data_IF_146601980456
#
_entry.id   IF_146601980456
#
_cell.length_a   1.000
_cell.length_b   1.000
_cell.length_c   1.000
_cell.angle_alpha   90.00
_cell.angle_beta   90.00
_cell.angle_gamma   90.00
#
_symmetry.space_group_name_H-M   'P 1'
#
loop_
_entity.id
_entity.type
_entity.pdbx_description
1 polymer ?
#
# COMPACT_ATOMS: atom_id res chain seq x y z
N UNK A 1 -2.08 18.53 20.04
CA UNK A 1 -1.50 19.50 19.46
C UNK A 1 -1.64 19.02 18.17
N UNK A 2 -2.41 20.22 17.22
CA UNK A 2 -3.64 19.54 16.07
C UNK A 2 -2.62 20.02 14.64
N UNK A 3 -1.38 19.23 14.05
CA UNK A 3 -1.11 19.57 12.94
C UNK A 3 -1.95 19.75 11.78
N UNK A 4 -1.73 20.48 10.62
CA UNK A 4 -1.92 20.98 9.69
C UNK A 4 -2.19 20.11 9.03
N UNK A 5 -3.82 19.41 8.40
CA UNK A 5 -3.71 18.58 7.34
C UNK A 5 -4.24 19.56 6.21
N UNK A 6 -4.21 19.06 5.09
CA UNK A 6 -4.39 20.19 4.30
C UNK A 6 -4.85 18.88 2.81
N UNK A 7 -5.46 18.69 2.73
CA UNK A 7 -5.90 18.40 1.00
C UNK A 7 -5.09 18.81 -0.27
N UNK A 8 -4.48 18.50 -0.68
CA UNK A 8 -4.09 18.52 -2.16
C UNK A 8 -3.94 17.63 -3.41
N UNK A 9 -3.56 17.85 -4.06
CA UNK A 9 -3.58 16.80 -6.00
C UNK A 9 -2.40 17.05 -6.52
N UNK A 10 -2.07 15.84 -6.51
CA UNK A 10 -0.78 15.62 -7.47
C UNK A 10 -0.92 15.04 -9.11
N UNK A 11 -0.13 15.54 -10.07
CA UNK A 11 -0.36 14.86 -10.99
C UNK A 11 0.66 12.90 -11.02
N UNK A 12 0.03 12.05 -11.85
CA UNK A 12 0.88 10.58 -12.00
C UNK A 12 1.42 11.05 -13.42
N UNK A 13 2.11 9.93 -13.90
CA UNK A 13 2.34 10.03 -15.36
C UNK A 13 1.10 9.15 -16.28
N UNK A 14 0.05 9.10 -15.35
CA UNK A 14 -1.10 8.17 -15.97
C UNK A 14 -2.02 9.59 -16.46
N UNK A 15 -2.11 10.65 -16.15
CA UNK A 15 -2.70 11.76 -15.84
C UNK A 15 -3.87 11.56 -15.21
N UNK A 16 -3.81 11.11 -14.32
CA UNK A 16 -4.65 10.80 -12.99
C UNK A 16 -3.94 12.06 -12.10
N UNK A 17 -5.33 13.18 -11.37
CA UNK A 17 -5.06 13.25 -9.87
C UNK A 17 -5.11 12.81 -8.89
N UNK A 18 -3.82 12.18 -7.95
CA UNK A 18 -4.28 12.02 -6.98
C UNK A 18 -4.40 12.36 -5.94
N UNK A 19 -5.41 12.42 -4.92
CA UNK A 19 -5.70 13.42 -3.66
C UNK A 19 -5.04 12.31 -2.51
N UNK A 20 -4.51 13.59 -1.52
CA UNK A 20 -3.62 13.30 -0.64
C UNK A 20 -3.99 14.36 0.95
N UNK A 21 -3.52 13.70 1.87
CA UNK A 21 -3.64 14.18 3.12
C UNK A 21 -2.32 14.51 3.40
N UNK A 22 -1.89 16.09 3.70
CA UNK A 22 -0.22 16.09 3.83
C UNK A 22 -0.61 16.93 5.51
N UNK A 23 0.50 16.00 6.25
CA UNK A 23 1.14 16.28 7.23
C UNK A 23 2.11 16.73 8.18
N UNK A 24 2.60 18.22 8.43
CA UNK A 24 3.98 18.81 8.64
C UNK A 24 3.76 19.12 10.56
N UNK A 25 5.01 18.66 10.93
CA UNK A 25 5.60 19.22 12.28
C UNK A 25 5.42 20.50 12.51
N UNK A 26 4.55 20.62 13.66
CA UNK A 26 4.36 22.32 13.94
C UNK A 26 5.91 22.65 14.40
N UNK A 27 6.12 24.29 13.73
CA UNK A 27 7.42 24.87 14.10
C UNK A 27 8.63 24.32 13.14
N UNK A 28 8.31 23.40 13.05
CA UNK A 28 9.35 22.93 11.85
C UNK A 28 9.89 24.16 10.80
N UNK A 29 11.33 24.21 11.00
CA UNK A 29 12.46 25.56 10.19
C UNK A 29 12.85 24.25 9.19
N UNK A 30 13.57 25.29 8.04
CA UNK A 30 14.46 24.07 7.22
C UNK A 30 13.41 23.24 6.14
N UNK A 31 14.24 23.25 4.95
CA UNK A 31 13.73 21.66 4.57
C UNK A 31 13.67 20.02 5.22
N UNK A 32 12.63 19.97 5.64
CA UNK A 32 12.57 18.31 6.18
C UNK A 32 12.36 17.20 5.30
N UNK A 33 12.95 16.40 5.77
CA UNK A 33 12.95 14.81 5.64
C UNK A 33 11.16 14.39 5.15
N UNK A 34 11.30 13.84 4.01
CA UNK A 34 9.74 13.56 4.16
C UNK A 34 9.16 12.14 3.79
N UNK A 35 8.44 11.50 3.86
CA UNK A 35 7.79 10.19 3.71
C UNK A 35 6.44 10.20 2.70
N UNK A 36 5.90 9.60 1.42
CA UNK A 36 4.85 9.35 1.09
C UNK A 36 4.34 7.86 1.67
N UNK A 37 3.31 7.86 1.94
CA UNK A 37 2.32 6.85 2.89
C UNK A 37 1.56 6.09 1.73
N UNK A 38 1.20 5.06 1.82
CA UNK A 38 -0.21 4.43 1.56
C UNK A 38 -0.25 3.14 1.50
N UNK A 39 -1.33 2.34 1.52
CA UNK A 39 -2.04 1.11 1.51
C UNK A 39 -3.17 1.42 2.94
N UNK A 40 -3.95 0.51 2.71
CA UNK A 40 -3.98 -1.02 2.31
C UNK A 40 -4.47 -0.99 1.11
N UNK A 41 -4.31 -1.93 0.63
CA UNK A 41 -4.53 -2.39 -1.07
C UNK A 41 -6.40 -2.14 -0.89
N UNK A 42 -6.84 -0.96 -1.52
CA UNK A 42 -7.98 -1.26 -1.27
C UNK A 42 -8.46 -0.55 -0.23
N UNK A 43 -7.89 0.40 0.43
CA UNK A 43 -8.21 1.24 1.27
C UNK A 43 -7.76 2.54 0.59
N UNK A 44 -8.14 3.69 1.90
CA UNK A 44 -8.06 5.19 1.36
C UNK A 44 -7.33 5.48 2.74
N UNK A 45 -6.59 6.98 2.32
CA UNK A 45 -5.76 7.82 3.35
C UNK A 45 -6.66 8.05 4.62
N UNK A 46 -8.13 7.72 4.78
CA UNK A 46 -8.20 8.22 6.34
C UNK A 46 -8.17 6.65 7.23
N UNK A 47 -7.99 5.74 6.42
CA UNK A 47 -7.84 4.95 7.44
C UNK A 47 -6.39 4.43 7.90
N UNK A 48 -5.54 3.49 8.03
CA UNK A 48 -4.50 3.30 7.89
C UNK A 48 -3.46 3.96 7.57
N UNK A 49 -3.07 4.03 6.35
CA UNK A 49 -1.91 5.57 5.98
C UNK A 49 -1.89 6.68 6.79
N UNK A 50 -3.20 7.20 6.83
CA UNK A 50 -3.53 8.50 7.54
C UNK A 50 -3.07 8.57 8.73
N UNK A 51 -2.94 7.48 9.48
CA UNK A 51 -2.56 6.98 10.77
C UNK A 51 -1.56 6.79 11.01
N UNK A 52 -0.79 6.25 10.48
CA UNK A 52 0.51 6.23 10.25
C UNK A 52 2.01 7.61 9.64
N UNK A 53 0.86 8.04 8.37
CA UNK A 53 1.51 9.11 8.11
C UNK A 53 1.57 10.12 9.13
N UNK A 54 -0.18 10.60 10.23
CA UNK A 54 -0.06 11.55 11.03
C UNK A 54 1.14 11.41 12.09
N UNK A 55 1.23 9.92 12.74
CA UNK A 55 2.47 9.75 13.66
C UNK A 55 3.66 9.98 13.25
N UNK A 56 4.20 9.49 11.85
CA UNK A 56 5.37 9.95 11.71
C UNK A 56 5.52 11.26 11.28
N UNK A 57 4.23 12.35 11.14
CA UNK A 57 4.93 13.22 11.16
C UNK A 57 4.75 14.07 12.89
N UNK A 58 4.43 13.51 13.95
CA UNK A 58 4.73 13.86 15.00
C UNK A 58 5.89 13.56 15.82
N UNK A 59 6.71 12.75 14.67
CA UNK A 59 7.70 12.65 15.08
C UNK A 59 8.80 13.18 14.29
N UNK A 60 8.56 14.23 13.68
CA UNK A 60 9.38 15.12 12.80
C UNK A 60 9.27 14.92 11.44
N UNK A 61 8.66 14.57 10.36
CA UNK A 61 8.76 13.99 9.13
C UNK A 61 7.62 14.87 8.44
N UNK A 62 7.96 15.18 7.03
CA UNK A 62 6.41 15.61 6.67
C UNK A 62 6.18 14.45 5.82
N UNK A 63 4.89 14.14 6.19
CA UNK A 63 4.35 12.93 5.66
C UNK A 63 3.01 13.78 4.80
N UNK A 64 2.98 12.34 3.04
CA UNK A 64 1.54 12.54 2.70
C UNK A 64 1.04 11.28 3.24
N UNK A 65 -0.27 10.68 3.01
CA UNK A 65 -0.89 10.10 2.71
C UNK A 65 -1.78 9.97 1.80
N UNK A 66 -1.80 9.27 0.52
CA UNK A 66 -1.84 9.72 -1.25
C UNK A 66 -3.69 8.40 -0.86
N UNK A 67 -4.45 8.62 -1.91
CA UNK A 67 -5.31 7.62 -2.26
C UNK A 67 -4.66 7.18 -3.73
N UNK A 68 -4.59 6.01 -3.62
CA UNK A 68 -4.17 5.31 -4.77
C UNK A 68 -5.01 6.03 -6.39
N UNK A 69 -4.40 5.97 -7.36
CA UNK A 69 -4.79 6.32 -8.97
C UNK A 69 -5.94 5.29 -9.16
N UNK A 70 -7.52 5.84 -9.42
CA UNK A 70 -8.79 5.47 -9.50
C UNK A 70 -9.44 4.75 -8.37
N UNK A 71 -8.90 5.53 -7.10
CA UNK A 71 -9.46 4.82 -5.99
C UNK A 71 -9.97 6.47 -5.04
N UNK A 72 -10.50 6.19 -3.91
CA UNK A 72 -10.70 7.22 -2.85
C UNK A 72 -11.43 9.01 -3.64
N UNK A 73 -10.31 9.57 -3.16
CA UNK A 73 -10.75 11.07 -3.71
C UNK A 73 -9.94 11.33 -4.77
N UNK A 74 -8.87 10.65 -5.48
CA UNK A 74 -7.91 10.23 -6.62
C UNK A 74 -8.50 10.54 -7.89
N UNK A 75 -8.52 11.00 -9.05
CA UNK A 75 -8.88 10.87 -9.99
C UNK A 75 -8.98 9.25 -11.00
N UNK A 76 -9.40 9.84 -12.32
CA UNK A 76 -9.13 8.08 -13.05
C UNK A 76 -10.13 7.77 -13.03
N UNK A 77 -11.07 7.42 -14.35
CA UNK A 77 -11.92 6.56 -14.73
C UNK A 77 -11.45 5.17 -15.44
N UNK A 78 -12.05 3.95 -15.35
CA UNK A 78 -13.49 3.61 -14.77
C UNK A 78 -13.07 3.79 -13.19
N UNK A 79 -13.72 4.43 -12.40
CA UNK A 79 -13.68 3.73 -11.05
C UNK A 79 -13.19 2.67 -10.42
N UNK A 80 -12.29 2.19 -9.25
CA UNK A 80 -12.27 0.75 -9.34
C UNK A 80 -11.31 0.26 -9.55
N UNK A 81 -10.17 0.86 -10.05
CA UNK A 81 -9.11 -0.15 -11.42
C UNK A 81 -7.79 0.07 -10.56
N UNK A 82 -7.41 -1.01 -10.42
CA UNK A 82 -6.03 -1.59 -10.01
C UNK A 82 -5.35 -1.96 -11.05
N UNK A 83 -4.02 -1.85 -10.73
CA UNK A 83 -2.87 -1.88 -11.64
C UNK A 83 -1.58 -2.15 -11.17
N UNK A 84 -0.95 -3.11 -11.37
CA UNK A 84 0.62 -3.44 -10.59
C UNK A 84 1.85 -2.03 -10.87
N UNK A 85 1.42 -1.80 -12.29
CA UNK A 85 1.98 -0.54 -12.89
C UNK A 85 2.22 0.74 -12.17
N UNK A 86 0.36 0.94 -12.36
CA UNK A 86 -0.44 2.23 -12.17
C UNK A 86 0.09 2.33 -10.18
N UNK A 87 -0.28 1.40 -9.66
CA UNK A 87 -0.28 1.93 -8.42
C UNK A 87 1.47 1.55 -7.90
N UNK A 88 2.30 0.93 -8.19
CA UNK A 88 4.22 1.36 -7.99
C UNK A 88 4.18 2.98 -8.45
N UNK A 89 3.99 3.34 -9.40
CA UNK A 89 4.00 4.55 -10.33
C UNK A 89 3.58 6.13 -9.34
N UNK A 90 2.35 5.62 -8.85
CA UNK A 90 2.11 6.14 -8.10
C UNK A 90 2.95 7.03 -6.86
N UNK A 91 3.78 5.66 -6.03
CA UNK A 91 4.78 6.39 -5.18
C UNK A 91 5.34 7.12 -5.70
N UNK A 92 6.18 7.00 -6.94
CA UNK A 92 6.87 7.78 -7.65
C UNK A 92 6.35 9.47 -7.85
N UNK A 93 4.80 9.16 -8.20
CA UNK A 93 4.32 10.29 -8.43
C UNK A 93 4.42 11.42 -7.16
N UNK A 94 4.02 10.55 -6.14
CA UNK A 94 4.05 11.72 -4.39
C UNK A 94 5.24 12.02 -4.30
N UNK A 95 6.43 10.97 -5.03
CA UNK A 95 7.76 11.35 -4.73
C UNK A 95 8.06 12.73 -5.50
N UNK A 96 7.92 12.91 -6.78
CA UNK A 96 8.11 13.72 -7.88
C UNK A 96 6.75 15.41 -6.56
N UNK A 97 5.99 15.44 -6.44
CA UNK A 97 5.11 16.13 -5.69
C UNK A 97 6.01 16.72 -4.14
N UNK A 98 6.71 15.73 -3.26
CA UNK A 98 7.55 16.25 -2.37
C UNK A 98 9.07 16.39 -2.44
N UNK A 99 9.06 16.33 -3.62
CA UNK A 99 10.89 16.82 -4.47
C UNK A 99 10.53 17.99 -5.05
N UNK A 100 9.59 19.10 -5.46
CA UNK A 100 9.46 19.69 -5.98
C UNK A 100 8.74 20.91 -4.29
N UNK A 101 8.49 20.75 -3.74
CA UNK A 101 8.48 21.56 -2.10
C UNK A 101 9.26 22.28 -1.80
N UNK A 102 9.69 23.51 -1.62
CA UNK A 102 10.46 24.24 -1.13
C UNK A 102 10.52 23.90 0.44
N UNK A 103 10.35 23.34 1.38
CA UNK A 103 10.15 22.73 2.75
C UNK A 103 10.44 21.12 2.96
N UNK A 104 10.79 20.75 1.66
CA UNK A 104 11.17 19.27 1.75
C UNK A 104 12.96 19.15 1.15
N UNK A 105 13.34 18.21 1.99
CA UNK A 105 14.63 18.27 1.09
C UNK A 105 14.56 16.94 0.73
N UNK A 106 15.10 17.09 -1.29
CA UNK A 106 14.70 16.02 -2.11
C UNK A 106 15.46 14.44 -2.11
N UNK A 107 16.71 15.01 -1.31
CA UNK A 107 17.95 14.14 -0.97
C UNK A 107 17.10 13.18 0.30
N UNK A 108 16.01 13.80 1.05
CA UNK A 108 15.78 12.94 2.41
C UNK A 108 14.08 12.77 1.94
N UNK A 109 14.04 12.12 0.92
CA UNK A 109 12.49 11.17 0.85
C UNK A 109 12.64 9.68 0.89
N UNK A 110 11.75 8.91 1.65
CA UNK A 110 11.12 7.77 2.21
C UNK A 110 9.72 7.49 1.75
N UNK A 111 9.49 6.50 1.88
CA UNK A 111 8.34 5.59 1.42
C UNK A 111 7.50 4.58 2.31
N UNK A 112 6.26 4.76 2.73
CA UNK A 112 5.87 3.43 3.59
C UNK A 112 4.84 2.81 2.69
N UNK A 113 4.56 1.78 2.72
CA UNK A 113 3.61 0.67 2.40
C UNK A 113 3.31 -0.15 3.41
N UNK A 114 1.57 0.33 3.28
CA UNK A 114 0.87 -1.00 4.34
C UNK A 114 0.13 -2.16 3.40
N UNK A 115 0.40 -3.34 4.20
CA UNK A 115 -0.09 -4.36 3.56
C UNK A 115 -0.08 -4.44 1.55
N UNK A 116 -0.70 -4.43 0.77
CA UNK A 116 -0.66 -4.55 -0.32
C UNK A 116 0.34 -3.82 -1.28
N UNK A 117 0.15 -2.08 -0.38
CA UNK A 117 1.12 -1.04 -0.90
C UNK A 117 2.52 -1.22 -0.43
N UNK A 118 2.56 -2.27 0.56
CA UNK A 118 3.93 -3.04 1.05
C UNK A 118 4.54 -4.03 -0.23
N UNK A 119 4.03 -4.19 -1.39
CA UNK A 119 4.69 -5.12 -2.50
C UNK A 119 4.63 -3.84 -3.37
N UNK A 120 3.51 -3.28 -4.01
CA UNK A 120 3.87 -1.66 -4.51
C UNK A 120 4.93 -0.59 -3.78
N UNK A 121 5.13 -0.13 -2.72
CA UNK A 121 6.73 0.28 -2.06
C UNK A 121 8.10 -0.33 -2.32
N UNK A 122 7.86 -1.75 -2.29
CA UNK A 122 8.95 -2.35 -2.64
C UNK A 122 9.71 -1.76 -3.70
N UNK A 123 8.37 -2.57 -4.84
CA UNK A 123 8.62 -2.48 -6.70
C UNK A 123 9.02 -0.92 -6.81
N UNK A 124 8.18 0.23 -5.89
CA UNK A 124 8.98 1.35 -6.63
C UNK A 124 10.16 1.36 -6.03
N UNK A 125 10.81 1.56 -5.07
CA UNK A 125 12.17 1.16 -4.40
C UNK A 125 13.04 0.79 -5.46
N UNK A 126 12.66 -0.32 -6.16
CA UNK A 126 13.25 -1.07 -7.04
C UNK A 126 13.97 -0.01 -8.38
N UNK A 127 12.95 1.05 -8.84
CA UNK A 127 13.22 1.64 -10.30
C UNK A 127 13.25 3.38 -9.61
N UNK A 128 12.80 3.68 -8.62
CA UNK A 128 12.99 5.04 -7.99
C UNK A 128 14.31 5.29 -7.30
N UNK A 129 15.28 5.89 -7.68
CA UNK A 129 16.39 6.18 -7.26
C UNK A 129 16.57 7.71 -6.15
N UNK A 130 15.27 8.39 -5.87
CA UNK A 130 14.62 9.14 -5.16
C UNK A 130 14.72 8.91 -3.84
N UNK A 131 13.85 7.44 -3.89
CA UNK A 131 13.60 6.88 -2.45
C UNK A 131 14.93 6.56 -2.16
N UNK A 132 15.20 6.81 -0.85
CA UNK A 132 16.09 6.78 -0.14
C UNK A 132 16.36 5.47 1.41
N UNK A 133 14.78 5.31 1.76
CA UNK A 133 14.38 4.68 2.63
C UNK A 133 13.36 4.17 2.22
N UNK A 134 12.82 3.14 2.65
CA UNK A 134 11.30 1.85 2.27
C UNK A 134 10.98 0.91 3.55
N UNK A 135 9.57 1.41 3.72
CA UNK A 135 9.42 0.60 4.84
C UNK A 135 7.98 -0.32 4.27
N UNK A 136 7.98 -1.42 4.63
CA UNK A 136 6.81 -2.42 3.76
C UNK A 136 6.01 -3.02 5.84
N UNK A 137 5.12 -2.36 5.31
CA UNK A 137 4.43 -2.74 7.15
C UNK A 137 3.30 -3.96 6.52
N UNK A 138 3.28 -4.90 7.33
CA UNK A 138 2.22 -6.15 6.53
C UNK A 138 2.45 -6.82 5.35
N UNK A 139 3.55 -6.61 4.48
CA UNK A 139 2.90 -6.39 3.45
C UNK A 139 2.10 -7.39 2.52
N UNK A 140 1.84 -7.24 1.50
CA UNK A 140 1.09 -8.44 0.30
C UNK A 140 2.02 -7.95 -0.66
N UNK A 141 2.33 -9.61 -1.37
CA UNK A 141 2.23 -9.41 -2.71
C UNK A 141 1.02 -9.64 -3.78
N UNK A 142 0.68 -8.28 -4.05
CA UNK A 142 -0.96 -8.80 -4.46
C UNK A 142 -0.61 -9.43 -5.97
N UNK A 143 0.06 -9.67 -6.46
CA UNK A 143 -0.11 -10.04 -7.78
C UNK A 143 0.49 -11.34 -7.63
N UNK A 144 1.09 -12.11 -6.41
CA UNK A 144 1.11 -13.54 -5.93
C UNK A 144 -0.06 -13.90 -5.68
N UNK A 145 -0.63 -13.12 -4.62
CA UNK A 145 -1.67 -13.45 -3.80
C UNK A 145 -2.95 -13.54 -4.92
N UNK A 146 -3.04 -12.67 -5.46
CA UNK A 146 -4.37 -12.79 -6.92
C UNK A 146 -3.89 -14.23 -7.86
N UNK A 147 -2.66 -14.59 -8.28
CA UNK A 147 -2.33 -15.62 -9.21
C UNK A 147 -2.02 -16.96 -8.88
N UNK A 148 -1.84 -16.97 -7.36
CA UNK A 148 -1.52 -18.34 -6.65
C UNK A 148 -2.47 -18.91 -5.41
N UNK A 149 -3.20 -17.42 -4.73
CA UNK A 149 -3.76 -17.50 -3.77
C UNK A 149 -2.82 -17.19 -2.96
N UNK A 150 -3.77 -17.33 -1.40
CA UNK A 150 -2.99 -17.84 -0.12
C UNK A 150 -1.98 -18.57 -0.10
N UNK A 151 -0.94 -18.74 0.17
CA UNK A 151 0.20 -19.53 0.75
C UNK A 151 0.59 -20.71 -0.69
N UNK A 152 -0.19 -20.07 -1.93
CA UNK A 152 0.31 -20.48 -3.31
C UNK A 152 -0.87 -21.69 -3.30
N UNK A 153 -1.40 -21.73 -2.85
CA UNK A 153 -2.73 -23.20 -2.72
C UNK A 153 -3.26 -22.92 -4.27
N UNK A 154 -3.58 -21.98 -4.50
CA UNK A 154 -3.80 -21.99 -5.79
C UNK A 154 -2.53 -22.37 -7.22
N UNK A 155 -1.56 -22.53 -7.23
CA UNK A 155 -0.73 -21.91 -8.12
C UNK A 155 -0.61 -22.90 -9.63
N UNK A 156 -1.62 -22.97 -9.92
CA UNK A 156 -2.04 -24.14 -11.37
C UNK A 156 -2.11 -22.92 -12.50
N UNK A 157 -1.07 -23.36 -13.58
CA UNK A 157 -0.99 -22.48 -14.93
C UNK A 157 -2.82 -23.02 -15.52
N UNK A 158 -3.42 -24.11 -15.22
CA UNK A 158 -4.29 -24.64 -16.20
C UNK A 158 -5.43 -23.35 -15.37
N UNK A 159 -5.76 -23.34 -14.31
CA UNK A 159 -6.70 -22.71 -13.69
C UNK A 159 -7.07 -21.01 -13.69
N UNK A 160 -5.35 -21.00 -14.03
CA UNK A 160 -5.24 -19.21 -14.23
C UNK A 160 -5.63 -19.22 -15.57
N UNK A 161 -5.31 -19.87 -16.40
CA UNK A 161 -5.77 -20.08 -18.14
C UNK A 161 -7.30 -19.74 -17.98
N UNK A 162 -7.65 -20.48 -17.38
CA UNK A 162 -9.45 -20.49 -17.51
C UNK A 162 -10.05 -19.48 -16.73
N UNK A 163 -9.14 -18.68 -15.69
CA UNK A 163 -10.05 -17.43 -14.78
C UNK A 163 -9.49 -16.63 -16.12
N UNK A 164 -8.41 -16.72 -16.82
CA UNK A 164 -8.11 -15.51 -17.78
C UNK A 164 -9.46 -15.13 -19.05
N UNK A 165 -9.77 -16.54 -19.69
CA UNK A 165 -10.87 -16.87 -20.32
C UNK A 165 -12.23 -15.71 -19.33
N UNK A 166 -12.53 -16.22 -18.63
CA UNK A 166 -13.88 -15.29 -17.68
C UNK A 166 -13.70 -14.17 -17.98
N UNK A 167 -12.35 -13.69 -17.38
CA UNK A 167 -12.26 -12.28 -17.40
C UNK A 167 -11.69 -11.66 -18.51
N UNK A 168 -11.32 -11.94 -19.36
CA UNK A 168 -11.41 -11.20 -20.87
C UNK A 168 -12.96 -11.21 -21.44
N UNK A 169 -13.83 -12.21 -21.34
CA UNK A 169 -14.82 -12.31 -21.66
C UNK A 169 -15.81 -11.29 -20.63
N UNK A 170 -15.62 -11.06 -19.49
CA UNK A 170 -16.31 -9.98 -18.86
C UNK A 170 -15.87 -8.78 -19.19
N UNK A 171 -14.30 -8.61 -19.54
CA UNK A 171 -14.15 -7.40 -20.59
C UNK A 171 -14.80 -6.80 -21.69
N UNK A 172 -14.77 -7.99 -22.55
CA UNK A 172 -15.98 -7.55 -23.74
C UNK A 172 -17.06 -7.10 -23.37
N UNK A 173 -17.67 -7.54 -22.30
CA UNK A 173 -18.96 -7.16 -21.70
C UNK A 173 -19.36 -6.04 -21.48
N UNK A 174 -18.03 -5.81 -20.16
CA UNK A 174 -17.86 -4.21 -19.56
C UNK A 174 -18.01 -3.30 -20.74
N UNK A 175 -17.05 -3.14 -21.95
CA UNK A 175 -17.13 -2.35 -22.87
C UNK A 175 -18.24 -2.37 -24.09
N UNK A 176 -18.91 -3.81 -24.05
CA UNK A 176 -20.40 -3.47 -24.83
C UNK A 176 -21.52 -2.70 -24.30
N UNK A 177 -21.37 -2.96 -22.78
CA UNK A 177 -22.63 -2.55 -21.93
C UNK A 177 -21.97 -0.98 -21.11
N UNK A 178 -20.62 -0.57 -21.01
CA UNK A 178 -20.28 0.75 -20.33
C UNK A 178 -20.38 0.89 -18.63
N UNK A 179 -20.58 -0.38 -18.42
CA UNK A 179 -20.49 -0.46 -17.04
C UNK A 179 -19.46 -1.72 -16.78
N UNK A 180 -19.19 -1.41 -15.94
CA UNK A 180 -17.98 -2.86 -15.07
C UNK A 180 -18.51 -3.42 -13.82
N UNK A 181 -18.29 -4.51 -14.29
CA UNK A 181 -18.88 -5.65 -12.97
C UNK A 181 -17.71 -5.34 -11.99
N UNK A 182 -17.82 -5.52 -10.07
CA UNK A 182 -17.38 -5.27 -9.18
C UNK A 182 -17.55 -6.12 -8.45
N UNK A 183 -16.26 -6.30 -7.73
CA UNK A 183 -15.63 -7.53 -7.05
C UNK A 183 -17.14 -7.34 -5.48
N UNK A 184 -17.52 -8.36 -4.85
CA UNK A 184 -17.77 -8.08 -3.32
C UNK A 184 -16.43 -7.82 -2.30
N UNK A 185 -16.06 -7.18 -1.36
CA UNK A 185 -14.90 -7.24 -0.40
C UNK A 185 -15.37 -7.17 0.61
N UNK A 186 -14.59 -8.18 1.32
CA UNK A 186 -14.93 -8.47 2.92
C UNK A 186 -16.42 -8.49 3.14
N UNK A 187 -17.05 -10.03 2.53
CA UNK A 187 -18.25 -10.05 2.72
C UNK A 187 -18.23 -10.86 4.52
N UNK A 188 -19.26 -11.03 5.11
CA UNK A 188 -19.72 -11.49 6.51
C UNK A 188 -18.99 -12.64 6.40
N UNK A 189 -18.30 -13.03 7.31
CA UNK A 189 -17.86 -14.08 7.20
C UNK A 189 -18.57 -14.96 8.10
N UNK A 190 -18.25 -16.43 7.62
CA UNK A 190 -18.89 -17.30 8.23
C UNK A 190 -18.48 -17.39 9.90
N UNK A 191 -19.12 -18.71 10.51
CA UNK A 191 -18.79 -19.00 11.72
C UNK A 191 -17.45 -19.67 12.05
N UNK A 192 -17.03 -20.82 10.81
CA UNK A 192 -16.14 -21.16 10.71
C UNK A 192 -14.74 -20.71 9.93
N UNK A 193 -14.79 -19.27 9.22
CA UNK A 193 -14.51 -18.85 8.46
C UNK A 193 -12.58 -18.78 9.51
N UNK A 194 -11.06 -18.32 8.54
CA UNK A 194 -10.28 -18.62 9.13
C UNK A 194 -10.63 -16.88 9.64
N UNK A 195 -10.03 -17.16 11.57
CA UNK A 195 -9.51 -15.83 12.34
C UNK A 195 -9.37 -14.64 11.04
N UNK A 196 -8.26 -14.26 10.32
CA UNK A 196 -7.96 -13.01 9.66
C UNK A 196 -8.78 -12.62 8.50
N UNK A 197 -10.38 -13.26 8.48
CA UNK A 197 -11.18 -12.75 7.77
C UNK A 197 -12.52 -12.47 8.27
N UNK A 198 -12.40 -12.73 9.57
CA UNK A 198 -13.19 -11.91 10.72
C UNK A 198 -12.55 -10.95 10.84
N UNK A 199 -11.35 -10.74 11.49
CA UNK A 199 -10.04 -9.45 11.41
C UNK A 199 -10.34 -8.15 10.25
N UNK A 200 -10.49 -8.34 8.88
CA UNK A 200 -10.99 -7.90 8.12
C UNK A 200 -11.85 -7.12 7.80
N UNK A 201 -13.17 -8.33 8.29
CA UNK A 201 -14.63 -7.76 7.77
C UNK A 201 -14.74 -6.78 9.50
N UNK A 202 -14.27 -7.18 10.54
CA UNK A 202 -13.85 -6.34 11.86
C UNK A 202 -13.55 -4.80 11.56
N UNK A 203 -12.36 -4.39 10.76
CA UNK A 203 -11.52 -3.27 10.22
C UNK A 203 -12.77 -2.35 9.50
N UNK A 204 -12.87 -3.53 8.37
CA UNK A 204 -12.92 -2.31 7.21
C UNK A 204 -15.19 -2.79 7.04
N UNK A 205 -15.82 -3.52 8.07
CA UNK A 205 -17.43 -3.14 8.19
C UNK A 205 -18.05 -3.06 9.16
N UNK A 206 -16.94 -2.39 10.06
CA UNK A 206 -17.34 -1.60 11.30
C UNK A 206 -16.67 -0.38 11.63
N UNK A 207 -17.46 0.53 12.57
CA UNK A 207 -16.85 1.52 13.11
C UNK A 207 -15.27 1.73 13.48
N UNK A 208 -14.53 0.55 12.94
CA UNK A 208 -12.93 0.35 13.53
C UNK A 208 -12.32 1.26 12.38
N UNK A 209 -12.49 0.65 10.91
CA UNK A 209 -11.73 1.20 9.88
C UNK A 209 -12.73 1.40 9.20
N UNK A 210 -14.38 1.63 8.88
CA UNK A 210 -15.24 1.43 7.50
C UNK A 210 -14.76 3.15 7.05
N UNK A 211 -14.82 3.14 5.75
CA UNK A 211 -15.16 4.37 5.42
C UNK A 211 -15.32 4.32 3.77
N UNK A 212 -16.50 4.80 4.04
CA UNK A 212 -17.81 4.66 2.25
C UNK A 212 -17.09 4.91 1.09
N UNK A 213 -15.71 5.71 1.08
CA UNK A 213 -14.78 5.83 -0.09
C UNK A 213 -14.07 4.56 -0.01
N UNK A 214 -13.73 3.93 0.47
CA UNK A 214 -13.21 2.33 0.59
C UNK A 214 -13.75 1.27 -0.15
N UNK A 215 -12.39 0.82 -0.93
CA UNK A 215 -12.94 -0.25 -1.63
C UNK A 215 -13.60 -1.54 -0.91
N UNK A 216 -12.63 -1.64 0.22
CA UNK A 216 -12.57 -2.73 0.93
C UNK A 216 -13.73 -2.90 2.18
N UNK A 217 -14.47 -1.17 2.35
CA UNK A 217 -15.47 -1.10 3.28
C UNK A 217 -16.81 -1.53 2.42
N UNK A 218 -16.85 -1.42 0.76
CA UNK A 218 -18.45 -1.66 0.34
C UNK A 218 -18.41 -1.73 -1.04
N UNK A 219 -17.05 -1.20 -2.02
CA UNK A 219 -17.48 -0.45 -3.26
C UNK A 219 -17.08 -1.17 -4.22
N UNK A 220 -15.99 -2.69 -4.14
CA UNK A 220 -15.65 -3.66 -4.69
C UNK A 220 -14.88 -3.28 -6.03
N UNK A 221 -13.59 -4.26 -6.32
CA UNK A 221 -12.74 -3.51 -7.45
C UNK A 221 -13.50 -4.12 -8.68
N UNK A 222 -13.17 -2.97 -10.00
CA UNK A 222 -13.61 -3.53 -11.21
C UNK A 222 -13.02 -4.85 -11.23
N UNK A 223 -13.50 -6.36 -11.78
CA UNK A 223 -13.35 -7.43 -11.52
C UNK A 223 -11.97 -7.62 -12.48
N UNK A 224 -12.64 -6.87 -13.87
CA UNK A 224 -11.15 -6.97 -14.61
C UNK A 224 -9.62 -6.37 -14.00
N UNK A 225 -9.84 -5.94 -12.94
CA UNK A 225 -8.55 -5.59 -12.59
C UNK A 225 -7.49 -6.15 -12.73
N UNK A 226 -8.05 -7.31 -11.86
CA UNK A 226 -7.18 -9.21 -11.86
C UNK A 226 -6.64 -9.54 -13.25
N UNK A 227 -6.81 -9.01 -14.19
CA UNK A 227 -6.09 -9.67 -15.42
C UNK A 227 -4.56 -9.30 -15.48
N UNK A 228 -4.19 -7.65 -14.89
CA UNK A 228 -2.73 -7.37 -14.68
C UNK A 228 -2.20 -7.96 -14.00
N UNK A 229 -3.05 -8.08 -12.78
CA UNK A 229 -2.64 -8.37 -11.21
C UNK A 229 -2.19 -10.23 -11.36
N UNK A 230 -2.61 -10.85 -12.47
CA UNK A 230 -2.47 -11.95 -12.24
C UNK A 230 -0.70 -12.01 -13.72
N UNK A 231 -0.92 -11.12 -14.13
CA UNK A 231 0.23 -11.08 -15.38
C UNK A 231 1.29 -10.52 -14.82
N UNK A 232 1.70 -9.46 -14.48
CA UNK A 232 2.75 -8.43 -13.82
C UNK A 232 2.90 -8.78 -12.70
N UNK A 233 3.91 -9.80 -12.67
CA UNK A 233 4.74 -10.34 -11.07
C UNK A 233 5.68 -8.47 -10.57
N UNK A 234 5.15 -8.72 -9.37
CA UNK A 234 6.30 -7.14 -9.04
C UNK A 234 7.31 -7.85 -7.93
N UNK A 235 8.08 -6.75 -7.69
CA UNK A 235 9.23 -7.35 -7.05
C UNK A 235 10.39 -7.99 -7.94
N UNK A 236 10.39 -7.82 -9.38
CA UNK A 236 11.22 -8.79 -10.19
C UNK A 236 12.60 -8.64 -9.89
N UNK A 237 12.98 -6.85 -9.57
CA UNK A 237 14.36 -6.69 -9.34
C UNK A 237 14.75 -6.21 -8.21
N UNK A 238 14.10 -6.34 -6.99
CA UNK A 238 13.66 -6.12 -5.28
C UNK A 238 15.42 -6.06 -5.20
N UNK A 239 16.41 -7.07 -5.74
CA UNK A 239 17.79 -7.46 -5.11
C UNK A 239 18.82 -6.23 -5.75
N UNK A 240 18.13 -5.88 -6.57
CA UNK A 240 18.75 -4.55 -6.90
C UNK A 240 18.97 -3.01 -6.05
N UNK A 241 17.93 -3.07 -5.44
CA UNK A 241 17.44 -1.93 -4.68
C UNK A 241 18.94 -1.32 -3.92
N UNK A 242 19.32 -0.45 -3.84
CA UNK A 242 20.20 -0.18 -3.19
C UNK A 242 20.01 0.53 -1.58
N UNK A 243 19.06 1.52 -1.76
CA UNK A 243 18.09 2.07 -0.55
C UNK A 243 18.05 1.36 0.40
N UNK A 244 17.87 1.74 1.66
CA UNK A 244 17.74 0.89 2.96
C UNK A 244 16.04 0.88 2.55
N UNK A 245 15.62 -0.87 3.54
CA UNK A 245 14.37 -1.17 3.32
C UNK A 245 14.39 -2.21 4.78
N UNK A 246 13.35 -1.62 5.09
CA UNK A 246 12.48 -2.24 6.64
C UNK A 246 11.35 -3.06 5.97
N UNK A 247 11.17 -4.51 6.42
CA UNK A 247 9.95 -5.20 6.11
C UNK A 247 9.55 -5.30 7.87
N UNK A 248 8.10 -5.51 7.72
CA UNK A 248 7.36 -5.04 9.18
C UNK A 248 6.51 -6.45 9.40
N UNK A 249 6.68 -7.02 10.12
CA UNK A 249 5.36 -7.86 9.86
C UNK A 249 4.80 -8.65 11.32
N UNK A 250 3.33 -9.10 11.95
CA UNK A 250 3.16 -9.17 12.89
C UNK A 250 3.21 -10.83 13.04
N UNK A 251 4.03 -11.66 14.42
CA UNK A 251 4.57 -12.59 14.19
C UNK A 251 3.49 -13.61 13.52
N UNK A 252 2.03 -13.66 14.22
CA UNK A 252 0.89 -14.30 14.18
C UNK A 252 -0.07 -13.49 12.71
N UNK A 253 0.74 -12.67 11.95
CA UNK A 253 -0.32 -12.49 10.37
C UNK A 253 0.23 -13.13 9.44
N UNK A 254 -1.23 -13.78 9.04
CA UNK A 254 -1.31 -14.77 8.19
C UNK A 254 -0.42 -14.54 6.52
N UNK A 255 -0.04 -13.36 6.26
CA UNK A 255 0.25 -12.98 5.41
C UNK A 255 1.68 -12.67 5.38
N UNK A 256 2.71 -12.77 6.86
CA UNK A 256 3.80 -12.52 7.19
C UNK A 256 4.90 -13.96 6.04
N UNK A 257 4.74 -14.43 5.19
CA UNK A 257 5.33 -15.02 4.60
C UNK A 257 5.62 -14.50 2.97
N UNK A 258 4.89 -13.36 2.67
CA UNK A 258 4.92 -12.71 2.02
C UNK A 258 5.82 -11.60 2.35
N UNK A 259 6.18 -11.10 3.63
CA UNK A 259 7.42 -9.89 3.96
C UNK A 259 8.42 -11.01 3.97
N UNK A 260 8.56 -12.32 4.38
CA UNK A 260 9.93 -12.91 4.57
C UNK A 260 10.38 -13.10 3.44
N UNK A 261 9.61 -13.43 2.33
CA UNK A 261 10.03 -13.95 0.96
C UNK A 261 10.56 -12.69 0.30
N UNK A 262 9.92 -11.39 0.00
CA UNK A 262 10.29 -10.29 -0.35
C UNK A 262 11.20 -10.02 0.60
N UNK A 263 11.85 -10.23 1.90
CA UNK A 263 12.98 -9.96 2.61
C UNK A 263 14.00 -10.93 2.09
N UNK A 264 14.42 -12.15 1.61
CA UNK A 264 14.88 -13.04 1.28
C UNK A 264 15.28 -12.31 0.41
N UNK A 265 14.57 -12.14 -0.82
CA UNK A 265 15.24 -11.25 -2.59
C UNK A 265 16.44 -10.50 -2.27
N UNK A 266 16.02 -9.68 -1.00
CA UNK A 266 16.41 -7.90 -0.66
C UNK A 266 18.24 -8.30 -0.80
N UNK A 267 19.44 -7.50 -1.24
CA UNK A 267 20.80 -7.66 -0.69
C UNK A 267 21.04 -6.16 0.13
N UNK A 268 21.82 -6.05 0.23
CA UNK A 268 22.72 -5.44 0.88
C UNK A 268 22.66 -5.51 2.58
N UNK A 269 23.29 -4.41 3.61
CA UNK A 269 23.70 -4.59 4.88
C UNK A 269 22.39 -3.59 5.36
N UNK A 270 21.52 -2.80 4.58
CA UNK A 270 20.34 -1.88 4.94
C UNK A 270 19.60 -2.74 4.39
N UNK A 271 18.87 -3.83 4.82
CA UNK A 271 17.66 -4.28 5.07
C UNK A 271 17.54 -4.94 6.28
N UNK A 272 16.45 -4.86 6.81
CA UNK A 272 15.78 -5.41 7.93
C UNK A 272 14.81 -6.54 7.81
N UNK A 273 14.16 -7.22 8.97
CA UNK A 273 13.07 -7.75 9.03
C UNK A 273 12.46 -7.81 10.55
N UNK A 274 11.64 -6.88 10.86
CA UNK A 274 11.05 -7.04 12.31
C UNK A 274 9.49 -7.68 12.21
N UNK A 275 9.75 -8.64 13.19
CA UNK A 275 8.82 -9.36 13.75
C UNK A 275 7.98 -9.00 15.11
N UNK A 276 6.87 -8.49 14.85
CA UNK A 276 6.25 -7.79 16.30
C UNK A 276 5.30 -8.77 16.83
N UNK A 277 5.82 -9.33 18.26
CA UNK A 277 5.56 -10.65 18.70
C UNK A 277 3.62 -10.23 19.00
N UNK A 278 3.68 -11.74 18.60
CA UNK A 278 1.66 -11.62 18.90
C UNK A 278 0.81 -10.42 18.03
N UNK A 279 1.76 -10.03 17.48
CA UNK A 279 0.29 -8.95 16.52
C UNK A 279 0.00 -10.16 15.48
N UNK A 280 -0.99 -10.22 15.04
CA UNK A 280 -1.95 -10.52 14.03
C UNK A 280 -1.43 -9.31 12.30
N UNK A 281 -2.31 -9.49 11.63
CA UNK A 281 -2.10 -8.75 10.19
C UNK A 281 -2.69 -7.06 10.41
N UNK A 282 -4.06 -7.46 11.00
CA UNK A 282 -4.44 -5.94 11.37
C UNK A 282 -4.61 -5.53 12.21
N UNK A 283 -3.68 -6.33 13.17
CA UNK A 283 -3.05 -5.19 14.52
C UNK A 283 -2.13 -4.19 13.88
N UNK A 284 -1.65 -4.04 12.87
CA UNK A 284 -0.51 -3.86 12.27
C UNK A 284 -1.30 -2.43 11.69
N UNK A 285 -2.41 -2.53 11.43
CA UNK A 285 -3.36 -1.15 11.07
C UNK A 285 -3.62 -0.19 11.69
N UNK A 286 -3.97 -0.32 13.18
CA UNK A 286 -4.39 0.87 13.94
C UNK A 286 -4.32 0.42 15.55
N UNK A 287 -3.70 -0.71 15.71
CA UNK A 287 -3.24 -1.37 17.32
C UNK A 287 -2.09 -0.69 17.54
N UNK A 288 -1.96 0.68 18.29
CA UNK A 288 -1.06 1.71 18.68
C UNK A 288 0.36 0.52 19.37
N UNK A 289 -0.67 0.09 20.29
CA UNK A 289 0.84 -0.93 20.55
C UNK A 289 1.57 -2.07 20.56
N UNK A 290 0.99 -2.56 19.22
CA UNK A 290 0.98 -3.41 18.43
C UNK A 290 2.34 -2.54 16.90
N UNK A 291 1.68 -2.11 16.61
CA UNK A 291 2.39 -0.54 15.10
C UNK A 291 4.04 -0.39 15.77
N UNK A 292 5.06 -0.83 15.50
CA UNK A 292 6.16 -0.70 15.98
C UNK A 292 6.87 1.34 15.44
N UNK A 293 6.07 1.97 16.00
CA UNK A 293 6.59 3.20 15.50
C UNK A 293 7.58 3.53 16.13
N UNK A 294 8.26 3.13 17.01
CA UNK A 294 9.51 3.64 17.58
C UNK A 294 10.68 3.19 16.80
N UNK A 295 10.43 1.77 16.19
CA UNK A 295 11.55 1.10 15.18
C UNK A 295 11.27 2.02 13.92
N UNK A 296 10.06 2.25 13.63
CA UNK A 296 9.87 2.71 12.16
C UNK A 296 10.78 4.04 12.19
N UNK A 297 10.81 4.95 12.98
CA UNK A 297 10.99 6.19 13.65
C UNK A 297 12.83 5.93 13.20
N UNK A 298 12.94 5.09 14.14
CA UNK A 298 14.37 5.34 14.45
C UNK A 298 15.09 4.28 12.85
N UNK A 299 14.69 3.73 12.25
CA UNK A 299 15.55 3.54 10.49
C UNK A 299 15.00 4.69 9.85
N UNK A 300 14.26 5.84 9.67
CA UNK A 300 13.72 6.81 9.20
C UNK A 300 14.89 7.79 9.57
N UNK A 301 15.13 8.05 10.87
CA UNK A 301 16.37 8.99 11.73
C UNK A 301 17.77 8.48 10.79
N UNK A 302 17.26 7.16 10.67
CA UNK A 302 19.14 6.65 10.17
C UNK A 302 19.40 6.64 8.81
N UNK A 303 18.49 6.35 7.79
CA UNK A 303 18.34 6.38 6.55
C UNK A 303 18.23 8.11 5.76
N UNK A 304 17.19 8.64 6.55
CA UNK A 304 17.19 10.27 5.60
C UNK A 304 17.41 11.11 6.69
N UNK A 305 18.86 11.02 6.53
CA UNK A 305 19.86 11.86 6.86
C UNK A 305 20.46 13.42 5.93
#
# INVERSE_FOLDING_TARGET
>A
MKQQCIGFRHRSLFDTVDAADLYKPKNAAGKLPAIAVSGPFGAVKEQASGLYAQTLAEHGFLTIAFDPSFTGESGGQPRSVASPDINTEDFSAAVDYLSTRDDVDPERIGILGICGFGGFAINAAAMDTRIKATVASTMYDICRGTANGYFDANDNADARYEMRKQLNAQRTEDYRNGTYKRTVMNPQPADDAPQFMKDYYDYYKTKRGYHSRSINSGLGWNVTSSLSLLNMPILAYSDEIRSAVLVVHGEKAHSRYFGEDAFKKLKGDNKELYIVPGASHTDLYDNLEKIPFGKIVEFYNQYLK
#
